data_IF_639693506662
#
_entry.id   IF_639693506662
#
_cell.length_a   1.000
_cell.length_b   1.000
_cell.length_c   1.000
_cell.angle_alpha   90.00
_cell.angle_beta   90.00
_cell.angle_gamma   90.00
#
_symmetry.space_group_name_H-M   'P 1'
#
loop_
_entity.id
_entity.type
_entity.pdbx_description
1 polymer ?
#
# COMPACT_ATOMS: atom_id res chain seq x y z
N UNK A 1 20.68 10.36 8.69
CA UNK A 1 20.19 11.13 7.70
C UNK A 1 18.28 11.68 7.60
N UNK A 2 18.03 12.87 7.93
CA UNK A 2 17.05 13.24 8.23
C UNK A 2 16.28 14.71 7.76
N UNK A 3 17.44 15.46 6.74
CA UNK A 3 16.88 16.97 6.64
C UNK A 3 15.76 16.94 5.12
N UNK A 4 15.61 16.44 4.51
CA UNK A 4 14.61 16.25 3.54
C UNK A 4 13.40 15.57 4.00
N UNK A 5 13.06 14.93 4.54
CA UNK A 5 11.52 13.96 5.25
C UNK A 5 10.89 15.58 5.40
N UNK A 6 11.50 16.06 6.60
CA UNK A 6 10.91 16.93 7.62
C UNK A 6 10.52 18.39 6.24
N UNK A 7 11.40 18.36 5.78
CA UNK A 7 10.65 20.06 4.82
C UNK A 7 8.81 19.79 4.48
N UNK A 8 9.06 18.07 3.76
CA UNK A 8 7.53 17.46 3.32
C UNK A 8 6.54 16.95 4.13
N UNK A 9 7.16 17.43 5.64
CA UNK A 9 5.81 16.64 6.18
C UNK A 9 5.73 15.33 6.90
N UNK A 10 6.85 14.36 5.69
CA UNK A 10 6.92 12.73 5.81
C UNK A 10 7.86 12.65 6.59
N UNK A 11 7.33 11.11 7.37
CA UNK A 11 8.36 10.19 7.99
C UNK A 11 8.40 8.66 7.69
N UNK A 12 9.02 7.99 8.26
CA UNK A 12 9.41 6.74 8.73
C UNK A 12 7.97 6.03 9.45
N UNK A 13 7.40 5.01 9.24
CA UNK A 13 6.50 4.13 10.54
C UNK A 13 7.50 4.00 11.77
N UNK A 14 6.74 4.58 12.70
CA UNK A 14 7.70 4.19 13.95
C UNK A 14 7.30 2.75 14.34
N UNK A 15 6.14 2.47 13.88
CA UNK A 15 5.61 1.27 14.74
C UNK A 15 4.97 0.41 14.10
N UNK A 16 4.44 -0.88 13.63
CA UNK A 16 3.90 -2.06 12.88
C UNK A 16 2.23 -0.70 13.23
N UNK A 17 1.63 -0.74 14.17
CA UNK A 17 0.80 -0.51 14.52
C UNK A 17 0.21 1.25 13.80
N UNK A 18 0.93 1.55 13.41
CA UNK A 18 0.86 2.58 12.25
C UNK A 18 -0.15 2.67 11.36
N UNK A 19 0.46 1.44 10.29
CA UNK A 19 0.19 1.22 9.29
C UNK A 19 -0.75 0.14 9.17
N UNK A 20 -1.19 -0.45 10.46
CA UNK A 20 -2.69 -1.49 10.48
C UNK A 20 -3.87 -0.26 10.69
N UNK A 21 -5.09 -1.16 9.56
CA UNK A 21 -5.76 0.39 9.40
C UNK A 21 -6.59 -0.04 7.91
N UNK A 22 -7.69 0.54 7.83
CA UNK A 22 -8.37 0.59 5.95
C UNK A 22 -8.01 1.70 5.59
N UNK A 23 -7.19 1.46 4.60
CA UNK A 23 -6.80 2.31 4.09
C UNK A 23 -6.94 2.50 2.20
N UNK A 24 -7.49 4.21 1.76
CA UNK A 24 -8.03 4.17 0.90
C UNK A 24 -6.94 4.06 -0.48
N UNK A 25 -7.59 3.91 -1.59
CA UNK A 25 -6.48 4.68 -3.00
C UNK A 25 -6.70 5.82 -3.20
N UNK A 26 -5.59 6.79 -3.65
CA UNK A 26 -6.22 8.21 -3.90
C UNK A 26 -4.96 8.60 -5.06
N UNK A 27 -5.69 9.58 -5.81
CA UNK A 27 -4.93 10.60 -7.04
C UNK A 27 -4.74 9.50 -8.59
N UNK A 28 -4.99 8.28 -8.52
CA UNK A 28 -5.03 7.68 -9.71
C UNK A 28 -6.02 6.83 -10.15
N UNK A 29 -5.79 6.30 -11.63
CA UNK A 29 -7.44 5.49 -12.01
C UNK A 29 -8.16 4.42 -11.01
N UNK A 30 -7.48 4.05 -10.03
CA UNK A 30 -7.78 3.02 -8.98
C UNK A 30 -8.34 3.48 -7.59
N UNK A 31 -7.96 5.27 -7.75
CA UNK A 31 -9.07 5.25 -6.42
C UNK A 31 -10.31 5.00 -6.06
N UNK A 32 -10.14 4.99 -5.20
CA UNK A 32 -11.22 4.48 -4.04
C UNK A 32 -11.41 3.09 -3.66
N UNK A 33 -10.16 2.32 -3.87
CA UNK A 33 -9.81 0.91 -3.35
C UNK A 33 -9.99 0.94 -2.09
N UNK A 34 -10.46 -0.16 -1.68
CA UNK A 34 -10.19 -0.12 0.02
C UNK A 34 -9.00 -1.17 0.10
N UNK A 35 -8.30 -1.27 1.40
CA UNK A 35 -7.69 -1.85 1.56
C UNK A 35 -7.42 -2.24 3.11
N UNK A 36 -7.90 -3.55 3.64
CA UNK A 36 -7.31 -3.54 5.17
C UNK A 36 -6.12 -4.04 5.54
N UNK A 37 -5.53 -3.57 6.40
CA UNK A 37 -3.86 -4.03 6.77
C UNK A 37 -4.25 -4.23 8.31
N UNK A 38 -3.61 -5.89 8.45
CA UNK A 38 -3.86 -6.54 9.52
C UNK A 38 -2.18 -7.12 9.54
N UNK A 39 -2.36 -7.60 11.03
CA UNK A 39 -1.74 -8.75 11.08
C UNK A 39 -1.60 -10.02 10.96
N UNK A 40 -1.02 -10.71 10.29
CA UNK A 40 -1.43 -12.09 9.45
C UNK A 40 -0.41 -12.87 10.08
N UNK A 41 -0.37 -14.30 11.18
CA UNK A 41 1.13 -14.48 11.39
C UNK A 41 2.49 -13.55 11.70
N UNK A 42 3.26 -13.74 11.24
CA UNK A 42 4.46 -12.82 11.63
C UNK A 42 4.98 -11.19 10.78
N UNK A 43 3.46 -11.69 9.60
CA UNK A 43 3.66 -9.97 8.46
C UNK A 43 2.53 -9.60 8.85
N UNK A 44 2.51 -8.12 8.47
CA UNK A 44 1.68 -7.49 8.19
C UNK A 44 1.07 -7.15 6.68
N UNK A 45 -0.23 -7.83 6.51
CA UNK A 45 -0.77 -7.58 4.51
C UNK A 45 -2.10 -6.86 4.67
N UNK A 46 -1.66 -6.42 3.13
CA UNK A 46 -3.19 -5.28 3.00
C UNK A 46 -3.82 -6.34 1.81
N UNK A 47 -5.08 -6.79 2.70
CA UNK A 47 -6.36 -7.42 1.49
C UNK A 47 -7.02 -6.30 0.72
N UNK A 48 -7.42 -6.57 -0.42
CA UNK A 48 -8.39 -5.36 -0.78
C UNK A 48 -9.73 -6.13 -0.18
N UNK A 49 -10.65 -4.79 0.20
CA UNK A 49 -11.90 -5.00 1.16
C UNK A 49 -13.25 -4.42 -0.05
N UNK A 50 -12.42 -3.42 -0.73
CA UNK A 50 -13.29 -2.90 -1.63
C UNK A 50 -12.43 -2.72 -2.91
N UNK A 51 -13.32 -3.19 -4.30
CA UNK A 51 -12.89 -3.43 -5.19
C UNK A 51 -13.40 -1.98 -6.52
N UNK A 52 -12.75 -1.29 -7.11
CA UNK A 52 -13.59 -0.22 -7.91
C UNK A 52 -13.98 -1.10 -9.12
N UNK A 53 -14.75 -0.71 -10.31
CA UNK A 53 -15.11 -1.08 -11.43
C UNK A 53 -13.91 -0.79 -12.28
N UNK A 54 -12.86 0.21 -12.42
CA UNK A 54 -11.63 0.01 -13.06
C UNK A 54 -11.14 -1.42 -12.96
N UNK A 55 -10.78 -1.50 -11.65
CA UNK A 55 -10.00 -2.54 -10.93
C UNK A 55 -10.60 -4.04 -11.13
N UNK A 56 -11.81 -4.32 -11.36
CA UNK A 56 -12.43 -5.32 -11.30
C UNK A 56 -12.25 -5.40 -13.02
N UNK A 57 -11.95 -4.47 -14.03
CA UNK A 57 -11.97 -4.64 -14.97
C UNK A 57 -10.52 -4.82 -15.53
N UNK A 58 -9.13 -4.72 -14.32
CA UNK A 58 -8.09 -5.15 -14.86
C UNK A 58 -7.39 -5.95 -14.06
N UNK A 59 -8.92 -7.07 -13.82
CA UNK A 59 -8.20 -8.29 -13.19
C UNK A 59 -8.19 -8.46 -11.44
N UNK A 60 -8.45 -7.20 -10.84
CA UNK A 60 -8.09 -7.45 -9.38
C UNK A 60 -9.77 -7.87 -8.88
N UNK A 61 -9.42 -8.70 -7.54
CA UNK A 61 -10.39 -9.50 -6.48
C UNK A 61 -10.60 -8.82 -5.22
N UNK A 62 -11.51 -8.74 -4.93
CA UNK A 62 -11.67 -8.63 -3.03
C UNK A 62 -11.64 -9.78 -2.68
N UNK A 63 -10.22 -9.93 -1.65
CA UNK A 63 -9.17 -10.95 -0.89
C UNK A 63 -8.09 -10.81 -1.51
N UNK A 64 -7.77 -10.31 -2.72
CA UNK A 64 -6.43 -10.10 -2.75
C UNK A 64 -5.52 -9.60 -1.99
N UNK A 65 -4.37 -10.24 -1.54
CA UNK A 65 -3.28 -9.94 -1.52
C UNK A 65 -2.71 -8.81 -1.45
N UNK A 66 -3.21 -7.42 -1.72
CA UNK A 66 -2.14 -6.47 -2.26
C UNK A 66 -0.85 -5.83 -1.90
N UNK A 67 -0.82 -5.50 -0.76
CA UNK A 67 0.73 -5.56 0.07
C UNK A 67 1.02 -6.76 0.92
N UNK A 68 2.05 -7.27 1.12
CA UNK A 68 2.75 -8.39 2.09
C UNK A 68 4.08 -8.05 2.06
N UNK A 69 4.82 -8.69 3.42
CA UNK A 69 5.96 -8.56 4.14
C UNK A 69 6.34 -7.04 4.57
N UNK A 70 5.41 -6.09 4.32
CA UNK A 70 5.57 -4.53 5.45
C UNK A 70 6.38 -4.91 6.48
N UNK A 71 7.50 -4.28 6.08
CA UNK A 71 8.53 -4.68 7.50
C UNK A 71 9.50 -3.04 7.22
N UNK A 72 10.25 -3.02 8.81
CA UNK A 72 11.17 -1.96 8.52
C UNK A 72 12.58 -2.64 8.15
N UNK A 73 13.46 -1.71 7.30
CA UNK A 73 15.10 -1.85 7.31
C UNK A 73 15.55 -1.76 8.49
N UNK A 74 16.88 -1.81 8.38
CA UNK A 74 18.10 -1.50 9.40
C UNK A 74 18.43 -0.08 9.76
N UNK A 75 17.57 0.76 9.18
CA UNK A 75 17.50 2.27 8.74
C UNK A 75 16.65 3.14 9.06
N UNK A 76 15.85 1.99 9.64
CA UNK A 76 14.27 2.30 9.76
C UNK A 76 13.77 3.01 8.95
N UNK A 77 13.59 2.42 7.74
CA UNK A 77 12.56 2.98 6.80
C UNK A 77 11.68 1.91 6.24
N UNK A 78 10.68 2.24 6.35
CA UNK A 78 9.64 1.08 5.81
C UNK A 78 9.40 0.74 4.78
N UNK A 79 9.63 -0.54 3.89
CA UNK A 79 8.96 -1.04 2.55
C UNK A 79 8.25 -2.13 2.70
N UNK A 80 7.11 -2.56 1.65
CA UNK A 80 6.45 -3.60 1.63
C UNK A 80 6.51 -4.08 -0.32
N UNK A 81 5.77 -5.33 -0.44
CA UNK A 81 5.79 -6.02 -1.82
C UNK A 81 3.77 -5.59 -1.92
N UNK A 82 4.12 -5.09 -3.46
CA UNK A 82 2.71 -4.53 -3.45
C UNK A 82 2.17 -5.44 -4.86
N UNK A 83 1.46 -6.23 -4.66
CA UNK A 83 0.77 -7.11 -6.08
C UNK A 83 0.70 -6.34 -7.29
N UNK A 84 1.16 -7.45 -8.27
CA UNK A 84 1.15 -6.50 -9.38
C UNK A 84 0.20 -7.91 -10.88
N UNK A 85 -0.36 -7.54 -11.26
CA UNK A 85 -0.94 -8.60 -12.26
C UNK A 85 -0.93 -7.85 -13.46
N UNK A 86 -0.54 -9.14 -14.66
CA UNK A 86 -0.76 -8.42 -16.21
C UNK A 86 -2.01 -9.41 -16.65
N UNK A 87 -2.96 -8.64 -17.21
CA UNK A 87 -4.31 -8.91 -17.62
C UNK A 87 -4.41 -9.06 -18.96
N UNK A 88 -5.27 -9.90 -19.12
CA UNK A 88 -5.79 -9.79 -20.68
C UNK A 88 -6.65 -9.60 -20.97
N UNK A 89 -7.14 -8.18 -21.41
CA UNK A 89 -8.26 -7.70 -21.56
C UNK A 89 -9.04 -8.48 -21.97
N UNK A 90 -8.55 -8.87 -23.51
CA UNK A 90 -9.20 -9.81 -24.85
C UNK A 90 -9.73 -10.69 -24.55
N UNK A 91 -8.89 -12.06 -23.59
CA UNK A 91 -9.67 -12.89 -23.10
C UNK A 91 -10.18 -12.79 -21.72
N UNK A 92 -10.04 -11.90 -21.39
CA UNK A 92 -10.80 -11.48 -19.41
C UNK A 92 -9.69 -12.14 -18.44
N UNK A 93 -8.35 -12.64 -18.70
CA UNK A 93 -7.89 -13.41 -17.94
C UNK A 93 -6.76 -13.30 -17.17
N UNK A 94 -6.16 -13.11 -16.04
CA UNK A 94 -5.11 -12.83 -15.29
C UNK A 94 -3.67 -13.93 -15.75
N UNK A 95 -2.83 -13.26 -16.59
CA UNK A 95 -2.05 -13.96 -17.23
C UNK A 95 -0.58 -14.55 -16.07
N UNK A 96 -0.52 -13.50 -15.58
CA UNK A 96 0.75 -13.54 -14.14
C UNK A 96 0.53 -12.85 -13.29
N UNK A 97 1.07 -13.06 -12.35
CA UNK A 97 0.98 -12.52 -10.79
C UNK A 97 2.16 -12.13 -10.14
N UNK A 98 2.68 -11.03 -9.74
CA UNK A 98 4.42 -10.98 -9.11
C UNK A 98 3.87 -9.98 -8.20
N UNK A 99 4.72 -10.04 -7.34
CA UNK A 99 4.98 -8.38 -6.32
C UNK A 99 6.31 -7.72 -6.94
N UNK A 100 5.72 -6.06 -6.88
CA UNK A 100 7.15 -5.33 -6.98
C UNK A 100 6.94 -4.75 -5.48
N UNK A 101 8.29 -4.63 -5.32
CA UNK A 101 8.69 -3.59 -3.85
C UNK A 101 9.08 -1.92 -3.69
N UNK A 102 8.19 -1.56 -2.96
CA UNK A 102 8.05 -0.31 -2.60
C UNK A 102 8.00 -0.21 -1.04
N UNK A 103 9.33 1.03 -1.00
CA UNK A 103 9.26 2.29 0.00
C UNK A 103 7.84 2.71 0.52
N UNK A 104 7.62 2.87 2.20
CA UNK A 104 6.57 3.41 1.92
C UNK A 104 7.46 4.54 3.15
N UNK A 105 6.67 6.21 3.04
CA UNK A 105 6.34 7.01 3.66
C UNK A 105 5.35 7.52 4.24
N UNK A 106 5.05 7.81 5.92
CA UNK A 106 3.77 8.29 6.57
C UNK A 106 3.85 10.10 6.12
N UNK A 107 2.56 10.34 6.17
CA UNK A 107 2.14 12.09 6.62
C UNK A 107 2.37 12.13 8.01
N UNK A 108 3.42 13.26 8.47
CA UNK A 108 3.14 13.61 10.14
C UNK A 108 1.92 13.13 11.11
N UNK A 109 0.93 12.94 10.80
CA UNK A 109 -0.19 12.88 10.64
C UNK A 109 -0.63 11.34 11.16
N UNK A 110 0.46 10.47 10.47
CA UNK A 110 -0.33 9.09 10.13
C UNK A 110 -1.13 8.68 9.24
N UNK A 111 -2.11 9.61 9.06
CA UNK A 111 -3.31 9.83 7.97
C UNK A 111 -3.07 9.19 6.41
N UNK A 112 -1.86 9.58 5.92
CA UNK A 112 -1.60 8.93 4.58
C UNK A 112 -0.12 8.52 4.55
N UNK A 113 -0.49 7.09 3.65
CA UNK A 113 1.05 6.47 3.13
C UNK A 113 0.97 6.64 1.91
N UNK A 114 2.25 7.54 1.79
CA UNK A 114 3.07 7.39 -0.15
C UNK A 114 3.87 5.95 -0.55
N UNK A 115 3.81 5.10 -1.41
CA UNK A 115 4.64 4.32 -1.89
C UNK A 115 5.53 4.58 -3.18
N UNK A 116 7.17 4.65 -2.85
CA UNK A 116 7.64 5.16 -3.37
C UNK A 116 8.90 3.88 -4.22
N UNK A 117 8.90 3.46 -5.49
CA UNK A 117 9.63 2.73 -6.05
C UNK A 117 10.76 3.04 -5.68
N UNK A 118 11.57 3.71 -5.31
CA UNK A 118 12.88 4.51 -4.71
C UNK A 118 12.65 5.05 -3.80
N UNK A 119 13.98 4.56 -2.62
CA UNK A 119 14.94 4.30 -1.09
C UNK A 119 14.39 6.37 -0.69
N UNK A 120 14.65 7.02 -2.42
CA UNK A 120 14.55 8.71 -2.27
C UNK A 120 12.70 9.18 -2.45
N UNK A 121 12.26 9.74 -1.74
CA UNK A 121 10.93 9.84 -2.02
C UNK A 121 10.51 10.77 -2.68
N UNK A 122 10.83 11.34 -3.95
CA UNK A 122 11.00 12.23 -4.39
C UNK A 122 8.93 12.12 -5.22
N UNK A 123 9.07 11.38 -5.63
CA UNK A 123 7.69 11.08 -6.39
C UNK A 123 6.86 9.44 -5.67
N UNK A 124 5.85 9.79 -5.46
CA UNK A 124 4.93 8.66 -5.08
C UNK A 124 4.26 7.87 -5.85
N UNK A 125 4.41 6.86 -6.44
CA UNK A 125 4.13 5.80 -7.03
C UNK A 125 2.11 6.02 -7.19
N UNK A 126 2.15 5.56 -5.53
CA UNK A 126 0.66 5.05 -4.83
C UNK A 126 0.51 6.32 -3.80
N UNK A 127 -0.71 6.97 -3.80
CA UNK A 127 -1.20 7.35 -2.83
C UNK A 127 -2.21 6.52 -2.25
N UNK A 128 -2.41 6.78 -0.52
CA UNK A 128 -3.38 5.91 0.34
C UNK A 128 -4.02 6.55 1.41
N UNK A 129 -5.26 6.97 1.80
CA UNK A 129 -5.06 7.39 2.57
C UNK A 129 -6.59 6.71 4.10
N UNK A 130 -5.90 6.54 5.18
CA UNK A 130 -6.92 6.20 6.54
C UNK A 130 -7.98 6.30 6.79
N UNK A 131 -9.02 5.72 6.89
CA UNK A 131 -10.52 6.17 6.37
C UNK A 131 -10.72 5.30 7.51
N UNK A 132 -10.24 4.27 8.36
CA UNK A 132 -10.88 3.22 9.17
C UNK A 132 -9.84 2.93 10.01
N UNK A 133 -9.90 2.13 11.28
CA UNK A 133 -9.24 0.98 12.42
C UNK A 133 -10.05 -0.50 11.71
N UNK A 134 -8.63 -1.04 11.72
CA UNK A 134 -9.32 -2.27 11.50
C UNK A 134 -10.71 -3.09 12.37
N UNK A 135 -11.68 -3.75 12.20
CA UNK A 135 -12.55 -4.02 13.09
C UNK A 135 -11.76 -5.27 13.80
N UNK A 136 -11.11 -5.14 15.03
CA UNK A 136 -10.61 -5.96 15.94
C UNK A 136 -11.88 -7.02 16.45
N UNK A 137 -11.67 -7.97 15.50
CA UNK A 137 -12.41 -9.65 16.23
C UNK A 137 -11.53 -10.08 17.38
#
# INVERSE_FOLDING_TARGET
MGFFQTCLGLHDPKDRSELIGIWERAGDEFSGCLICVEQEKNELVGKIIVSTPQMYSAGWSVGDRKWRCIQGDLEGRWQLLDLKKEYDTQKKKVLSTDYEHYWISLSSQGKKISLHQSKIPLFAAQIWKKVGKTLQQ
#
